data_IF_136153623237
#
_entry.id   IF_136153623237
#
_cell.length_a   1.000
_cell.length_b   1.000
_cell.length_c   1.000
_cell.angle_alpha   90.00
_cell.angle_beta   90.00
_cell.angle_gamma   90.00
#
_symmetry.space_group_name_H-M   'P 1'
#
loop_
_entity.id
_entity.type
_entity.pdbx_description
1 polymer ?
#
# COMPACT_ATOMS: atom_id res chain seq x y z
N UNK A 1 23.27 -12.73 35.12
CA UNK A 1 23.76 -11.60 35.22
C UNK A 1 23.13 -11.13 35.78
N UNK A 2 23.42 -10.25 37.05
CA UNK A 2 23.03 -9.63 38.05
C UNK A 2 23.26 -7.60 37.88
N UNK A 3 22.07 -7.36 38.56
CA UNK A 3 22.08 -5.99 38.56
C UNK A 3 21.97 -5.47 40.12
N UNK A 4 22.45 -4.12 40.05
CA UNK A 4 21.85 -3.64 41.27
C UNK A 4 21.94 -2.27 41.17
N UNK A 5 21.06 -1.73 42.08
CA UNK A 5 20.77 -0.34 42.50
C UNK A 5 20.80 0.48 43.68
N UNK A 6 21.08 1.98 43.27
CA UNK A 6 20.99 2.66 44.58
C UNK A 6 19.70 2.99 45.49
N UNK A 7 19.25 2.62 46.43
CA UNK A 7 18.16 3.57 47.61
C UNK A 7 18.69 3.73 48.68
N UNK A 8 18.32 5.01 49.02
CA UNK A 8 18.77 6.05 49.95
C UNK A 8 20.43 5.84 50.45
N UNK A 9 21.12 6.05 49.43
CA UNK A 9 22.56 5.55 49.74
C UNK A 9 23.19 4.20 50.07
N UNK A 10 22.48 3.14 49.77
CA UNK A 10 22.42 1.91 50.16
C UNK A 10 22.88 0.69 48.89
N UNK A 11 23.16 0.06 48.83
CA UNK A 11 23.65 -1.04 47.52
C UNK A 11 22.34 -2.01 47.86
N UNK A 12 21.53 -2.29 47.18
CA UNK A 12 20.10 -3.06 46.56
C UNK A 12 20.45 -3.96 45.55
N UNK A 13 20.37 -5.11 45.69
CA UNK A 13 20.36 -6.34 44.89
C UNK A 13 20.74 -7.55 45.07
N UNK A 14 21.35 -8.80 44.81
CA UNK A 14 21.20 -8.87 43.45
C UNK A 14 20.25 -8.72 42.76
N UNK A 15 19.40 -7.71 41.18
CA UNK A 15 18.20 -7.86 40.57
C UNK A 15 18.16 -8.47 39.62
N UNK A 16 17.63 -9.05 38.57
CA UNK A 16 17.55 -9.47 37.48
C UNK A 16 17.64 -8.17 36.24
N UNK A 17 17.76 -8.34 35.23
CA UNK A 17 17.60 -7.21 33.95
C UNK A 17 16.25 -6.76 33.85
N UNK A 18 15.20 -7.94 33.49
CA UNK A 18 13.58 -8.03 33.96
C UNK A 18 13.08 -7.41 34.66
N UNK A 19 13.84 -7.51 35.80
CA UNK A 19 12.86 -7.14 37.46
C UNK A 19 13.32 -5.51 37.53
N UNK A 20 15.13 -5.22 36.94
CA UNK A 20 15.10 -3.92 37.05
C UNK A 20 14.21 -2.95 35.90
N UNK A 21 14.24 -3.30 34.86
CA UNK A 21 13.53 -2.88 33.89
C UNK A 21 11.82 -2.41 34.34
N UNK A 22 11.04 -3.71 35.07
CA UNK A 22 9.58 -3.53 36.07
C UNK A 22 9.77 -2.53 37.02
N UNK A 23 11.05 -2.42 37.70
CA UNK A 23 11.50 -0.99 38.55
C UNK A 23 11.42 0.18 38.01
N UNK A 24 11.74 0.29 37.20
CA UNK A 24 11.71 1.28 36.52
C UNK A 24 10.39 2.10 35.58
N UNK A 25 10.26 0.73 35.03
CA UNK A 25 8.21 1.47 34.29
C UNK A 25 7.01 1.04 35.57
N UNK A 26 7.46 0.94 36.59
CA UNK A 26 6.55 1.11 38.13
C UNK A 26 7.15 2.33 38.69
N UNK A 27 8.32 3.01 37.91
CA UNK A 27 8.89 4.32 38.96
C UNK A 27 9.36 4.00 40.29
N UNK A 28 9.58 2.85 40.18
CA UNK A 28 10.45 2.46 41.77
C UNK A 28 11.43 2.76 41.60
N UNK A 29 12.17 3.02 40.73
CA UNK A 29 13.95 3.62 40.30
C UNK A 29 13.44 4.71 39.42
N UNK A 30 13.82 6.19 39.90
CA UNK A 30 14.31 6.73 38.95
C UNK A 30 15.14 6.98 37.91
N UNK A 31 15.26 7.68 36.48
CA UNK A 31 15.99 7.89 35.64
C UNK A 31 17.58 8.20 36.00
N UNK A 32 17.65 8.90 37.20
CA UNK A 32 18.70 9.64 37.84
C UNK A 32 19.47 8.62 38.88
N UNK A 33 18.73 7.42 39.26
CA UNK A 33 19.08 6.43 40.10
C UNK A 33 20.09 5.40 39.94
N UNK A 34 21.50 6.12 40.26
CA UNK A 34 22.76 5.24 40.13
C UNK A 34 22.42 3.21 40.29
N UNK A 35 22.73 2.63 38.86
CA UNK A 35 23.17 1.18 39.24
C UNK A 35 24.42 0.45 38.33
N UNK A 36 24.45 -0.84 38.88
CA UNK A 36 25.54 -1.22 38.64
C UNK A 36 25.52 -2.71 37.87
N UNK A 37 26.79 -2.57 37.38
CA UNK A 37 26.25 -4.16 36.15
C UNK A 37 27.98 -4.44 36.74
N UNK A 38 28.13 -5.76 36.47
CA UNK A 38 29.84 -6.65 36.26
C UNK A 38 30.51 -5.55 34.90
N UNK A 39 29.44 -5.36 33.60
CA UNK A 39 30.24 -5.44 32.58
C UNK A 39 30.65 -3.56 32.93
N UNK A 40 30.82 -2.71 33.98
CA UNK A 40 30.65 -1.60 34.07
C UNK A 40 31.98 -1.09 35.19
N UNK A 41 32.50 -2.76 34.98
CA UNK A 41 33.97 -2.43 36.25
C UNK A 41 32.78 -1.97 37.21
N UNK A 42 33.99 -0.65 38.26
CA UNK A 42 33.78 0.10 39.40
C UNK A 42 33.17 0.84 38.86
N UNK A 43 31.95 1.12 38.43
CA UNK A 43 31.50 2.88 37.24
C UNK A 43 29.91 2.41 38.06
N UNK A 44 29.33 3.42 38.54
CA UNK A 44 27.84 3.33 38.92
C UNK A 44 27.64 4.17 38.03
N UNK A 45 26.80 3.90 37.36
CA UNK A 45 26.17 4.43 36.20
C UNK A 45 24.23 5.06 36.13
N UNK A 46 23.55 6.74 36.12
CA UNK A 46 22.41 7.04 36.14
C UNK A 46 22.07 5.66 35.39
N UNK A 47 20.61 4.68 35.71
CA UNK A 47 19.58 3.97 35.15
C UNK A 47 19.28 4.37 33.49
N UNK A 48 19.42 5.85 33.44
CA UNK A 48 18.90 6.41 31.98
C UNK A 48 19.86 6.20 30.69
N UNK A 49 21.16 5.99 31.36
CA UNK A 49 22.28 5.62 30.68
C UNK A 49 23.22 4.58 30.60
N UNK A 50 22.21 3.89 31.43
CA UNK A 50 22.80 2.31 31.39
C UNK A 50 22.58 0.95 30.94
N UNK A 51 21.65 1.75 29.44
CA UNK A 51 20.89 0.77 28.84
C UNK A 51 20.34 -0.14 28.95
N UNK A 52 19.46 -0.14 30.16
CA UNK A 52 18.88 -1.43 30.92
C UNK A 52 17.71 -1.06 29.82
N UNK A 53 16.91 -0.21 29.18
CA UNK A 53 16.30 0.06 27.98
C UNK A 53 16.92 0.01 26.81
N UNK A 54 17.14 -1.32 26.22
CA UNK A 54 17.03 -1.45 24.89
C UNK A 54 15.51 -1.47 24.34
N UNK A 55 15.50 -0.02 23.29
CA UNK A 55 14.38 -0.06 22.85
C UNK A 55 14.57 -0.90 21.57
N UNK A 56 13.75 -1.83 21.76
CA UNK A 56 12.99 -2.88 20.51
C UNK A 56 14.08 -3.78 20.32
N UNK A 57 13.86 -4.91 20.85
CA UNK A 57 14.08 -6.34 20.01
C UNK A 57 13.67 -6.21 19.35
N UNK A 58 11.94 -6.20 19.29
CA UNK A 58 11.15 -5.96 17.92
C UNK A 58 11.57 -5.03 16.30
N UNK A 59 12.22 -4.22 16.74
CA UNK A 59 12.60 -3.24 15.41
C UNK A 59 13.92 -3.63 14.95
N UNK A 60 14.80 -4.33 15.55
CA UNK A 60 16.21 -4.72 14.89
C UNK A 60 15.86 -5.94 14.00
N UNK A 61 14.65 -6.99 13.65
CA UNK A 61 14.32 -7.37 13.21
C UNK A 61 14.10 -6.84 11.78
N UNK A 62 13.21 -5.46 11.78
CA UNK A 62 13.11 -4.77 10.32
C UNK A 62 14.32 -4.03 9.97
N UNK A 63 15.19 -3.63 11.27
CA UNK A 63 16.59 -3.41 10.58
C UNK A 63 17.41 -4.33 10.06
N UNK A 64 17.73 -5.41 9.90
CA UNK A 64 18.41 -6.63 9.95
C UNK A 64 18.06 -7.31 8.27
N UNK A 65 16.70 -7.03 7.94
CA UNK A 65 16.22 -6.81 6.73
C UNK A 65 17.05 -6.00 5.90
N UNK A 66 17.09 -4.51 6.32
CA UNK A 66 17.52 -3.40 5.24
C UNK A 66 18.88 -3.44 5.68
N UNK A 67 19.59 -3.85 6.38
CA UNK A 67 21.23 -3.01 6.46
C UNK A 67 22.36 -4.47 6.46
N UNK A 68 22.83 -5.09 5.59
CA UNK A 68 24.38 -5.58 5.59
C UNK A 68 25.08 -4.70 4.23
N UNK A 69 25.65 -3.45 4.55
CA UNK A 69 26.82 -3.03 4.61
C UNK A 69 27.92 -2.48 5.14
N UNK A 70 28.30 -3.10 5.48
CA UNK A 70 29.54 -2.69 6.37
C UNK A 70 30.25 -2.54 5.27
N UNK A 71 30.62 -1.36 5.98
CA UNK A 71 32.44 -0.30 5.74
C UNK A 71 32.23 0.90 6.73
N UNK A 72 33.07 0.75 8.14
CA UNK A 72 33.60 1.76 8.54
C UNK A 72 34.35 3.03 8.18
N UNK A 73 33.73 4.26 8.89
CA UNK A 73 33.74 5.76 8.29
C UNK A 73 33.02 6.08 7.54
N UNK A 74 32.57 6.88 7.75
CA UNK A 74 32.16 8.56 6.99
C UNK A 74 30.87 9.26 8.18
N UNK A 75 31.05 10.31 8.21
CA UNK A 75 30.66 11.12 9.37
C UNK A 75 28.86 11.31 8.90
N UNK A 76 28.42 11.68 10.46
CA UNK A 76 26.90 12.25 10.50
C UNK A 76 25.72 12.09 9.52
N UNK A 77 25.95 12.09 7.85
CA UNK A 77 25.19 11.70 6.84
C UNK A 77 24.46 10.03 7.58
N UNK A 78 25.26 9.35 8.34
CA UNK A 78 24.99 7.99 8.00
C UNK A 78 23.76 7.84 9.21
N UNK A 79 22.99 9.22 10.04
CA UNK A 79 22.14 8.84 11.30
C UNK A 79 20.96 8.96 10.59
N UNK A 80 20.64 9.42 9.19
CA UNK A 80 19.17 9.56 8.69
C UNK A 80 18.29 8.23 8.81
N UNK A 81 17.29 8.02 9.81
CA UNK A 81 16.29 7.29 9.76
C UNK A 81 15.53 7.08 8.64
N UNK A 82 15.81 5.91 8.01
CA UNK A 82 15.17 5.87 6.42
C UNK A 82 13.48 5.33 6.62
N UNK A 83 12.90 5.15 8.47
CA UNK A 83 11.82 4.02 8.91
C UNK A 83 10.61 4.98 8.28
N UNK A 84 11.05 5.92 8.33
CA UNK A 84 9.41 7.16 7.79
C UNK A 84 9.22 6.74 6.23
N UNK A 85 10.46 7.03 5.95
CA UNK A 85 10.18 6.12 4.53
C UNK A 85 10.20 4.95 4.06
N UNK A 86 10.11 4.17 4.67
CA UNK A 86 9.75 2.59 4.50
C UNK A 86 8.02 2.74 4.98
N UNK A 87 7.47 3.37 5.69
CA UNK A 87 6.43 3.37 6.12
C UNK A 87 5.58 4.32 5.00
N UNK A 88 5.63 5.28 4.71
CA UNK A 88 4.78 5.36 3.31
C UNK A 88 4.90 4.19 2.05
N UNK A 89 5.77 3.06 2.14
CA UNK A 89 4.91 2.03 0.98
C UNK A 89 4.14 1.57 1.69
N UNK A 90 3.95 1.65 3.24
CA UNK A 90 2.82 0.17 3.92
C UNK A 90 1.55 0.79 3.41
N UNK A 91 0.81 2.38 3.36
CA UNK A 91 -0.56 1.87 2.40
C UNK A 91 -0.45 1.57 1.45
N UNK A 92 0.33 1.43 -0.02
CA UNK A 92 0.18 1.52 -1.33
C UNK A 92 0.79 -0.74 -0.58
N UNK A 93 1.32 -1.08 0.25
CA UNK A 93 1.08 -2.69 0.29
C UNK A 93 -0.24 -3.17 1.25
N UNK A 94 -0.98 -2.53 1.89
CA UNK A 94 -1.96 -2.70 2.35
C UNK A 94 -3.23 -2.84 1.44
N UNK A 95 -2.94 -1.41 0.20
CA UNK A 95 -3.47 -0.96 -0.81
C UNK A 95 -3.78 -2.71 -1.99
N UNK A 96 -2.30 -3.04 -1.97
CA UNK A 96 -2.23 -4.38 -2.96
C UNK A 96 -2.80 -5.66 -2.27
N UNK A 97 -2.87 -5.78 -1.01
CA UNK A 97 -3.31 -6.91 -0.35
C UNK A 97 -4.65 -7.02 -0.19
N UNK A 98 -5.65 -5.95 -0.08
CA UNK A 98 -6.83 -6.21 -0.39
C UNK A 98 -7.19 -5.90 -1.54
N UNK A 99 -6.82 -5.62 -2.64
CA UNK A 99 -6.65 -5.77 -4.32
C UNK A 99 -6.88 -7.69 -4.26
N UNK A 100 -5.52 -8.05 -3.67
CA UNK A 100 -5.21 -9.63 -3.78
C UNK A 100 -6.71 -10.25 -3.20
N UNK A 101 -6.64 -9.98 -2.14
CA UNK A 101 -7.93 -10.71 -1.16
C UNK A 101 -9.22 -10.31 -1.56
N UNK A 102 -9.33 -9.03 -2.21
CA UNK A 102 -10.56 -8.41 -3.13
C UNK A 102 -10.73 -10.12 -3.98
N UNK A 103 -9.99 -9.77 -4.96
CA UNK A 103 -10.05 -10.88 -6.55
C UNK A 103 -10.11 -11.96 -5.59
N UNK A 104 -9.41 -12.40 -4.79
CA UNK A 104 -9.75 -14.01 -4.60
C UNK A 104 -10.35 -14.68 -3.42
N UNK A 105 -12.03 -13.53 -2.96
CA UNK A 105 -13.05 -13.81 -2.77
C UNK A 105 -14.11 -13.20 -2.99
N UNK A 106 -14.14 -12.75 -4.13
CA UNK A 106 -14.76 -11.74 -5.04
C UNK A 106 -15.64 -10.43 -4.06
N UNK A 107 -14.92 -10.62 -2.89
CA UNK A 107 -15.28 -9.17 -2.19
C UNK A 107 -14.91 -8.26 -3.57
N UNK A 108 -16.17 -8.13 -4.06
CA UNK A 108 -15.50 -6.06 -3.94
C UNK A 108 -15.57 -5.51 -2.64
N UNK A 109 -14.32 -4.65 -2.27
CA UNK A 109 -14.52 -3.63 -2.09
C UNK A 109 -15.26 -2.55 -2.25
N UNK A 110 -16.38 -2.46 -1.97
CA UNK A 110 -17.72 -1.59 -2.21
C UNK A 110 -17.13 -0.38 -1.81
N UNK A 111 -17.34 0.98 -3.18
CA UNK A 111 -17.04 2.12 -3.24
C UNK A 111 -17.82 3.05 -2.05
N UNK A 112 -18.57 2.53 -1.51
CA UNK A 112 -19.59 2.80 -0.94
C UNK A 112 -19.42 3.51 0.64
N UNK A 113 -18.25 2.93 0.93
CA UNK A 113 -17.20 3.89 1.86
C UNK A 113 -15.81 4.07 2.05
N UNK A 114 -15.72 5.34 1.37
CA UNK A 114 -14.55 6.33 1.09
C UNK A 114 -13.28 6.21 2.45
N UNK A 115 -14.12 5.41 3.20
CA UNK A 115 -13.64 5.65 4.71
C UNK A 115 -11.80 5.08 4.57
N UNK A 116 -12.09 4.11 3.62
CA UNK A 116 -10.03 3.29 3.64
C UNK A 116 -9.41 4.13 2.72
N UNK A 117 -9.97 4.39 1.71
CA UNK A 117 -9.34 5.35 1.00
C UNK A 117 -8.40 6.89 1.87
N UNK A 118 -9.75 7.54 2.28
CA UNK A 118 -8.80 8.22 3.21
C UNK A 118 -8.03 8.02 4.32
N UNK A 119 -8.15 6.71 4.76
CA UNK A 119 -7.44 6.27 5.59
C UNK A 119 -6.28 6.67 5.31
N UNK A 120 -5.73 5.90 4.45
CA UNK A 120 -5.03 5.29 3.19
C UNK A 120 -3.66 6.94 3.17
N UNK A 121 -4.58 7.55 2.35
CA UNK A 121 -4.39 8.94 2.04
C UNK A 121 -3.77 9.33 3.79
N UNK A 122 -4.45 9.63 4.65
CA UNK A 122 -3.80 10.55 5.23
C UNK A 122 -2.88 9.94 5.91
N UNK A 123 -2.79 8.47 6.28
CA UNK A 123 -1.10 7.73 7.04
C UNK A 123 -0.33 8.30 5.70
N UNK A 124 -0.58 8.46 4.58
CA UNK A 124 0.61 8.40 3.99
C UNK A 124 1.13 10.07 3.69
N UNK A 125 -0.36 10.64 4.33
CA UNK A 125 0.10 12.11 4.14
C UNK A 125 1.31 12.46 5.54
N UNK A 126 0.87 12.12 6.74
CA UNK A 126 1.30 12.10 7.99
C UNK A 126 2.83 11.54 7.81
N UNK A 127 3.31 10.15 7.42
CA UNK A 127 4.27 9.62 7.11
C UNK A 127 5.25 10.69 6.21
N UNK A 128 4.58 11.05 5.14
CA UNK A 128 5.52 12.49 4.25
C UNK A 128 5.87 13.27 5.23
N UNK A 129 5.32 13.57 5.85
CA UNK A 129 5.34 14.98 6.76
C UNK A 129 6.70 14.68 8.20
N UNK A 130 6.54 13.22 8.19
CA UNK A 130 7.72 12.91 9.61
C UNK A 130 9.15 12.85 8.52
N UNK A 131 9.35 12.16 7.15
CA UNK A 131 10.28 12.14 6.69
C UNK A 131 10.69 13.15 6.35
N UNK A 132 10.14 14.37 5.37
CA UNK A 132 10.60 15.73 5.47
C UNK A 132 10.97 16.21 6.74
N UNK A 133 10.33 16.55 7.69
CA UNK A 133 10.95 16.75 8.93
C UNK A 133 12.04 15.99 9.68
N UNK A 134 12.54 14.53 9.07
CA UNK A 134 13.72 14.02 9.85
C UNK A 134 15.18 14.47 8.61
N UNK A 135 14.57 14.71 7.40
CA UNK A 135 15.47 15.19 6.52
C UNK A 135 15.83 16.60 7.06
N UNK A 136 14.92 17.19 7.12
CA UNK A 136 14.89 18.92 7.96
C UNK A 136 16.05 18.93 8.70
N UNK A 137 15.43 17.73 9.73
CA UNK A 137 16.31 17.79 11.02
C UNK A 137 17.73 17.52 11.34
N UNK A 138 17.83 16.44 9.98
CA UNK A 138 18.99 16.10 9.52
C UNK A 138 20.25 16.99 8.82
N UNK A 139 19.88 18.30 8.89
CA UNK A 139 20.12 19.43 7.97
C UNK A 139 20.62 19.30 6.43
N UNK A 140 19.63 18.52 5.76
CA UNK A 140 19.24 17.85 4.65
C UNK A 140 17.94 18.97 4.02
N UNK A 141 18.00 18.90 2.98
CA UNK A 141 16.82 19.95 2.11
C UNK A 141 16.21 19.03 1.64
N UNK A 142 14.57 19.09 2.29
CA UNK A 142 13.55 17.90 1.93
C UNK A 142 13.09 18.20 0.32
N UNK A 143 12.72 16.96 -0.52
CA UNK A 143 11.94 17.31 -1.20
C UNK A 143 11.18 18.09 -1.56
N UNK A 144 10.78 18.52 -2.61
CA UNK A 144 9.44 19.37 -2.59
C UNK A 144 7.73 18.58 -2.19
N UNK A 145 7.21 19.51 -1.46
CA UNK A 145 5.77 18.82 -1.18
C UNK A 145 5.22 18.15 -2.18
N UNK A 146 5.06 18.84 -3.31
CA UNK A 146 4.37 18.58 -4.64
C UNK A 146 4.86 16.76 -5.13
N UNK A 147 5.91 16.57 -4.83
CA UNK A 147 6.07 15.47 -4.77
C UNK A 147 4.90 14.09 -4.18
N UNK A 148 3.99 14.49 -3.35
CA UNK A 148 3.66 13.23 -2.93
C UNK A 148 2.58 12.96 -3.78
N UNK A 149 2.26 13.62 -4.85
CA UNK A 149 1.06 13.32 -5.83
C UNK A 149 2.11 11.57 -6.80
N UNK A 150 3.07 12.10 -7.17
CA UNK A 150 4.16 11.33 -7.69
C UNK A 150 5.28 10.78 -7.09
N UNK A 151 4.63 9.72 -5.91
CA UNK A 151 5.90 8.85 -4.90
C UNK A 151 7.13 8.67 -5.77
N UNK A 152 7.27 7.68 -6.60
CA UNK A 152 8.41 7.27 -7.24
C UNK A 152 9.24 8.69 -7.50
N UNK A 153 8.84 9.79 -7.95
CA UNK A 153 9.78 10.92 -8.16
C UNK A 153 10.12 11.50 -6.48
N UNK A 154 9.15 11.42 -5.41
CA UNK A 154 9.34 11.45 -4.49
C UNK A 154 11.32 10.67 -3.79
N UNK A 155 10.66 9.30 -3.94
CA UNK A 155 11.92 8.73 -3.87
C UNK A 155 13.02 9.13 -4.28
N UNK A 156 13.12 9.06 -6.14
CA UNK A 156 14.31 9.61 -6.72
C UNK A 156 15.16 10.90 -6.44
N UNK A 157 14.16 11.98 -5.92
CA UNK A 157 14.66 13.26 -5.45
C UNK A 157 15.61 12.96 -4.17
N UNK A 158 14.69 12.42 -3.13
CA UNK A 158 15.12 11.71 -1.72
C UNK A 158 16.60 10.78 -2.25
N UNK A 159 16.75 9.86 -3.14
CA UNK A 159 17.93 9.37 -3.21
C UNK A 159 18.51 10.28 -3.43
N UNK A 160 18.40 11.35 -4.70
CA UNK A 160 19.94 12.43 -4.96
C UNK A 160 20.34 13.23 -3.95
N UNK A 161 19.46 13.44 -3.36
CA UNK A 161 19.50 14.12 -2.23
C UNK A 161 20.47 13.59 -1.04
N UNK A 162 20.39 12.20 -1.04
CA UNK A 162 20.77 11.13 0.26
C UNK A 162 22.50 10.58 -0.34
N UNK A 163 22.27 10.59 -1.67
CA UNK A 163 23.40 9.70 -2.54
C UNK A 163 22.81 7.96 -1.95
N UNK A 164 21.78 7.48 -1.19
CA UNK A 164 21.84 6.57 -0.69
C UNK A 164 20.21 6.20 -0.80
N UNK A 165 19.65 5.09 -0.58
CA UNK A 165 18.33 4.46 -0.77
C UNK A 165 17.78 3.78 -2.25
N UNK A 166 18.60 3.43 -2.60
CA UNK A 166 18.22 2.55 -4.40
C UNK A 166 16.77 1.53 -4.08
N UNK A 167 17.44 0.72 -2.63
CA UNK A 167 16.05 0.11 -2.33
C UNK A 167 15.19 0.69 -1.85
N UNK A 168 15.02 1.85 -1.49
CA UNK A 168 13.64 2.27 -1.67
C UNK A 168 12.94 3.08 -2.68
N UNK A 169 14.06 3.47 -3.43
CA UNK A 169 12.98 3.62 -4.80
C UNK A 169 12.62 2.19 -5.78
N UNK A 170 13.38 1.19 -5.92
CA UNK A 170 13.61 0.14 -6.27
C UNK A 170 12.02 -0.74 -5.81
N UNK A 171 11.89 -0.71 -4.35
CA UNK A 171 10.42 -1.37 -3.68
C UNK A 171 9.57 -0.04 -4.31
N UNK A 172 9.46 0.81 -4.66
CA UNK A 172 8.53 1.72 -4.49
C UNK A 172 8.00 1.48 -6.00
N UNK A 173 8.82 0.91 -6.92
CA UNK A 173 8.69 0.88 -8.09
C UNK A 173 8.02 -0.33 -8.31
N UNK A 174 8.83 -1.08 -7.90
CA UNK A 174 8.42 -2.90 -7.95
C UNK A 174 6.80 -2.67 -7.50
N UNK A 175 6.42 -2.36 -6.21
CA UNK A 175 5.04 -2.39 -5.94
C UNK A 175 4.14 -1.51 -6.32
N UNK A 176 4.90 -0.83 -7.36
CA UNK A 176 3.57 -0.57 -8.33
C UNK A 176 3.67 -1.00 -9.72
N UNK A 177 4.80 -1.25 -10.23
CA UNK A 177 4.81 -2.10 -11.38
C UNK A 177 3.70 -3.56 -10.92
N UNK A 178 3.82 -4.15 -9.86
CA UNK A 178 2.85 -5.24 -9.50
C UNK A 178 1.33 -4.87 -9.12
N UNK A 179 1.32 -3.82 -9.12
CA UNK A 179 0.08 -3.23 -8.66
C UNK A 179 -0.74 -2.58 -9.83
N UNK A 180 -0.07 -2.48 -11.36
CA UNK A 180 -0.29 -2.21 -12.57
C UNK A 180 -0.55 -3.59 -12.96
N UNK A 181 0.11 -4.41 -12.44
CA UNK A 181 0.44 -5.88 -13.57
C UNK A 181 -1.11 -6.82 -12.98
N UNK A 182 -1.38 -6.55 -11.53
CA UNK A 182 -2.54 -7.30 -11.30
C UNK A 182 -4.07 -6.55 -11.54
N UNK A 183 -4.13 -5.33 -11.76
CA UNK A 183 -5.33 -4.46 -12.32
C UNK A 183 -5.05 -4.34 -14.15
N UNK A 184 -3.70 -5.02 -14.46
CA UNK A 184 -4.13 -4.78 -15.98
C UNK A 184 -4.38 -6.80 -16.41
N UNK A 185 -4.14 -7.45 -15.80
CA UNK A 185 -4.45 -9.09 -15.67
C UNK A 185 -6.01 -8.95 -14.87
N UNK A 186 -6.90 -8.49 -14.36
CA UNK A 186 -7.79 -8.40 -13.68
C UNK A 186 -8.09 -7.01 -13.43
N UNK A 187 -9.16 -6.60 -14.88
CA UNK A 187 -9.44 -5.43 -14.49
C UNK A 187 -10.53 -4.90 -13.66
N UNK A 188 -10.68 -4.00 -12.59
CA UNK A 188 -12.15 -3.94 -11.58
C UNK A 188 -12.86 -3.27 -13.20
N UNK A 189 -14.47 -3.90 -12.49
CA UNK A 189 -15.61 -4.16 -13.04
C UNK A 189 -15.77 -2.05 -13.27
N UNK A 190 -16.00 -2.03 -14.89
CA UNK A 190 -16.18 -0.57 -15.11
C UNK A 190 -15.16 -0.21 -16.12
N UNK A 191 -13.91 -1.21 -15.96
CA UNK A 191 -12.72 -0.56 -16.45
C UNK A 191 -12.56 -1.03 -17.61
N UNK A 192 -13.48 -0.73 -18.93
CA UNK A 192 -13.23 -1.18 -19.78
C UNK A 192 -11.42 -0.90 -20.73
N UNK A 193 -10.58 -1.71 -21.39
CA UNK A 193 -9.17 -1.00 -21.85
C UNK A 193 -9.72 -0.14 -23.12
N UNK A 194 -8.81 0.48 -23.44
CA UNK A 194 -9.52 1.56 -24.36
C UNK A 194 -9.57 1.00 -25.98
N UNK A 195 -8.35 -0.22 -25.89
CA UNK A 195 -8.33 -0.77 -27.12
C UNK A 195 -9.57 -1.61 -27.23
N UNK A 196 -10.55 -2.35 -26.32
CA UNK A 196 -11.76 -2.62 -26.56
C UNK A 196 -12.89 -1.19 -26.75
N UNK A 197 -12.71 -0.33 -25.90
CA UNK A 197 -13.33 0.36 -26.88
C UNK A 197 -13.10 1.10 -27.86
N UNK A 198 -12.06 1.29 -28.82
CA UNK A 198 -11.27 1.67 -29.66
C UNK A 198 -11.77 0.78 -30.74
N UNK A 199 -12.32 -0.63 -30.62
CA UNK A 199 -12.89 -1.71 -31.29
C UNK A 199 -13.97 -1.95 -31.69
N UNK A 200 -14.65 -1.61 -30.63
CA UNK A 200 -16.14 -1.37 -30.31
C UNK A 200 -16.60 0.30 -31.47
N UNK A 201 -15.85 0.94 -31.29
CA UNK A 201 -16.31 2.30 -32.57
C UNK A 201 -16.20 2.10 -33.75
N UNK A 202 -15.08 0.94 -34.33
CA UNK A 202 -15.07 0.88 -35.49
C UNK A 202 -15.89 0.36 -36.35
N UNK A 203 -17.04 1.14 -37.21
CA UNK A 203 -17.96 0.88 -37.53
C UNK A 203 -18.03 -0.44 -38.27
N UNK A 204 -18.71 -1.61 -38.00
CA UNK A 204 -19.43 -2.87 -39.28
C UNK A 204 -19.46 -2.19 -40.78
N UNK A 205 -18.23 -1.30 -41.75
CA UNK A 205 -18.71 -1.26 -43.03
C UNK A 205 -17.67 -2.67 -43.15
N UNK A 206 -18.18 -3.60 -43.93
CA UNK A 206 -19.21 -3.62 -44.91
C UNK A 206 -19.61 -5.35 -45.29
N UNK A 207 -20.67 -5.44 -44.61
CA UNK A 207 -20.93 -7.24 -45.02
C UNK A 207 -21.74 -6.44 -46.75
N UNK A 208 -21.20 -7.33 -48.25
CA UNK A 208 -21.87 -7.22 -49.17
C UNK A 208 -23.67 -7.85 -48.89
N UNK A 209 -24.42 -6.92 -49.18
CA UNK A 209 -25.57 -7.21 -49.07
C UNK A 209 -26.17 -8.33 -49.95
N UNK A 210 -26.03 -9.85 -50.08
CA UNK A 210 -26.26 -10.65 -50.72
C UNK A 210 -27.61 -10.22 -51.77
N UNK A 211 -27.59 -9.96 -52.99
CA UNK A 211 -28.49 -9.74 -53.93
C UNK A 211 -28.95 -11.29 -54.16
N UNK A 212 -30.71 -10.91 -54.41
CA UNK A 212 -31.29 -12.14 -54.40
C UNK A 212 -31.14 -12.94 -55.97
N UNK A 213 -30.80 -13.42 -56.18
CA UNK A 213 -30.51 -14.07 -58.04
C UNK A 213 -32.39 -14.44 -58.23
N UNK A 214 -32.38 -13.66 -59.42
CA UNK A 214 -33.27 -13.77 -59.71
C UNK A 214 -33.27 -14.71 -61.31
N UNK A 215 -33.71 -15.57 -61.27
CA UNK A 215 -33.37 -16.75 -62.20
C UNK A 215 -34.89 -17.02 -62.65
N UNK A 216 -34.92 -16.45 -63.85
CA UNK A 216 -36.54 -16.31 -64.90
C UNK A 216 -37.10 -17.31 -65.24
N UNK A 217 -38.34 -17.36 -64.83
CA UNK A 217 -39.01 -18.58 -65.84
C UNK A 217 -40.39 -17.89 -66.06
N UNK A 218 -41.17 -18.05 -67.31
CA UNK A 218 -41.71 -17.38 -68.24
C UNK A 218 -43.33 -17.24 -67.77
N UNK A 219 -43.77 -16.24 -68.47
CA UNK A 219 -45.21 -15.88 -68.03
C UNK A 219 -46.25 -17.20 -69.45
N UNK A 220 -46.79 -17.90 -68.88
CA UNK A 220 -48.10 -18.00 -69.55
C UNK A 220 -49.11 -18.30 -68.63
N UNK A 221 -50.29 -17.78 -67.76
CA UNK A 221 -51.41 -17.44 -68.97
C UNK A 221 -52.27 -17.95 -68.66
N UNK A 222 -53.47 -17.40 -68.38
CA UNK A 222 -54.80 -17.49 -68.72
C UNK A 222 -55.47 -18.45 -67.17
N UNK A 223 -56.33 -17.44 -67.53
CA UNK A 223 -58.02 -18.17 -67.02
C UNK A 223 -58.53 -18.09 -65.50
N UNK A 224 -59.98 -17.02 -64.82
CA UNK A 224 -60.95 -18.00 -64.73
C UNK A 224 -61.45 -17.91 -63.09
N UNK A 225 -62.26 -16.36 -62.59
CA UNK A 225 -63.43 -16.34 -61.88
C UNK A 225 -63.42 -17.60 -60.30
N UNK A 226 -64.11 -16.79 -59.78
CA UNK A 226 -64.76 -17.36 -58.26
C UNK A 226 -64.67 -17.17 -57.01
N UNK A 227 -64.64 -16.70 -56.42
CA UNK A 227 -66.06 -15.76 -55.53
C UNK A 227 -66.18 -16.49 -54.12
N UNK A 228 -66.18 -15.47 -53.29
CA UNK A 228 -67.19 -15.38 -51.95
C UNK A 228 -66.18 -16.05 -50.94
N UNK A 229 -66.19 -14.88 -49.51
CA UNK A 229 -66.90 -15.60 -48.32
C UNK A 229 -65.94 -15.90 -47.17
N UNK A 230 -65.65 -15.68 -45.50
CA UNK A 230 -66.74 -14.89 -44.78
C UNK A 230 -65.69 -14.79 -43.79
N UNK A 231 -66.00 -14.38 -42.59
CA UNK A 231 -65.92 -14.32 -41.47
C UNK A 231 -64.50 -13.35 -40.59
N UNK A 232 -65.11 -11.90 -39.84
CA UNK A 232 -64.26 -11.45 -39.17
C UNK A 232 -65.27 -11.94 -37.44
N UNK A 233 -64.40 -11.21 -36.87
CA UNK A 233 -63.95 -11.23 -35.57
C UNK A 233 -64.44 -11.99 -34.31
N UNK A 234 -63.31 -12.29 -32.83
CA UNK A 234 -64.14 -12.35 -31.70
C UNK A 234 -62.75 -12.79 -30.97
N UNK A 235 -62.63 -12.65 -29.76
CA UNK A 235 -62.75 -11.67 -28.97
C UNK A 235 -61.59 -11.74 -27.62
N UNK A 236 -61.85 -10.15 -27.31
CA UNK A 236 -61.33 -10.04 -25.63
C UNK A 236 -60.95 -10.90 -25.07
N UNK A 237 -59.89 -10.43 -23.95
CA UNK A 237 -59.81 -10.25 -22.87
C UNK A 237 -59.77 -11.41 -21.78
N UNK A 238 -58.53 -11.06 -21.10
CA UNK A 238 -58.49 -11.00 -19.11
C UNK A 238 -57.13 -10.62 -18.48
N UNK A 239 -57.35 -9.45 -17.64
CA UNK A 239 -56.09 -8.51 -17.07
C UNK A 239 -56.95 -9.25 -15.92
N UNK A 240 -55.53 -8.65 -14.55
CA UNK A 240 -56.10 -8.73 -13.35
C UNK A 240 -55.22 -10.02 -12.73
N UNK A 241 -54.10 -9.61 -11.61
CA UNK A 241 -54.41 -8.67 -10.60
C UNK A 241 -52.76 -9.18 -9.90
#
# INVERSE_FOLDING_TARGET
>A
MHWYYERDGREVGPVSQSEMVRLIIHRHIRPQTLVWHPGFGNEWRPASKAGLVSPSAGVRLFVAVGGRSSTRDEGVAGAVSSVWAWLMLVPGLVDLLLLVVGQRTHWAVTPDRPVTGVCIYVILFLTLIKDRQTLARAGVKPPSFWWWLFLPGYFWCRMKVLRRGVGLFAACLFLGFLEAGILLSNPPPGFEPLLKLKQAEKPVASSPRELPRQDGQASHGDGGSGASSDGSPDQNGHVEL
#
